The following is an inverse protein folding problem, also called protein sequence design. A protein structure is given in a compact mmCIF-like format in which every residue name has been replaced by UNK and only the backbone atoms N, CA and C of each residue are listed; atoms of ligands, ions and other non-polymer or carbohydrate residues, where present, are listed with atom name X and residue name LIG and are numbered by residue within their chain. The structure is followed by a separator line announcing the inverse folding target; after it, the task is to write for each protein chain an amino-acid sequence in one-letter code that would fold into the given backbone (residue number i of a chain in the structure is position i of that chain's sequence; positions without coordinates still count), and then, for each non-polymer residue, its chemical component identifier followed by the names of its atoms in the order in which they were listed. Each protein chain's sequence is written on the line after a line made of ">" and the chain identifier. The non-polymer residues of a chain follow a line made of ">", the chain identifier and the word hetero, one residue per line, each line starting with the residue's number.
data_IF_538478948915
#
_entry.id   IF_538478948915
#
_cell.length_a   1.000
_cell.length_b   1.000
_cell.length_c   1.000
_cell.angle_alpha   90.00
_cell.angle_beta   90.00
_cell.angle_gamma   90.00
#
_symmetry.space_group_name_H-M   'P 1'
#
loop_
_entity.id
_entity.type
_entity.pdbx_description
1 polymer ?
#
# COMPACT_ATOMS: atom_id res chain seq x y z
N UNK A 1 17.60 -8.83 -5.59
CA UNK A 1 16.86 -8.05 -5.58
C UNK A 1 15.88 -7.89 -4.37
N UNK A 2 15.31 -7.22 -3.23
CA UNK A 2 14.35 -7.10 -2.59
C UNK A 2 13.38 -7.42 -2.44
N UNK A 3 12.92 -6.99 -3.61
CA UNK A 3 11.34 -6.64 -4.10
C UNK A 3 11.52 -7.10 -6.05
N UNK A 4 10.05 -7.44 -6.16
CA UNK A 4 10.03 -7.73 -7.46
C UNK A 4 9.69 -6.86 -8.36
N UNK A 5 10.65 -5.93 -9.31
CA UNK A 5 10.79 -5.17 -10.18
C UNK A 5 9.82 -5.23 -11.63
N UNK A 6 9.75 -6.66 -11.75
CA UNK A 6 8.52 -6.94 -12.69
C UNK A 6 7.26 -6.07 -12.21
N UNK A 7 7.05 -6.60 -11.40
CA UNK A 7 5.84 -6.52 -10.39
C UNK A 7 5.31 -4.55 -10.69
N UNK A 8 6.54 -3.94 -9.72
CA UNK A 8 6.67 -2.90 -9.90
C UNK A 8 6.39 -1.97 -11.07
N UNK A 9 7.04 -2.31 -12.09
CA UNK A 9 6.93 -2.10 -13.45
C UNK A 9 5.22 -2.00 -13.65
N UNK A 10 4.46 -3.39 -13.39
CA UNK A 10 3.04 -3.49 -13.63
C UNK A 10 2.00 -2.52 -13.01
N UNK A 11 2.49 -2.17 -11.84
CA UNK A 11 1.73 -1.17 -11.12
C UNK A 11 1.77 0.13 -11.76
N UNK A 12 3.15 0.74 -12.44
CA UNK A 12 3.32 2.23 -12.71
C UNK A 12 2.56 2.20 -14.14
N UNK A 13 2.88 0.71 -14.80
CA UNK A 13 1.72 1.06 -15.87
C UNK A 13 0.59 1.23 -15.94
N UNK A 14 -0.18 0.96 -14.98
CA UNK A 14 -1.52 0.66 -14.69
C UNK A 14 -1.72 2.18 -13.84
N UNK A 15 -1.37 2.84 -13.13
CA UNK A 15 -1.35 4.25 -12.53
C UNK A 15 0.09 5.61 -13.40
N UNK A 16 -0.37 5.13 -14.44
CA UNK A 16 0.70 6.37 -15.00
C UNK A 16 0.51 7.65 -15.17
N UNK A 17 -0.67 7.78 -14.65
CA UNK A 17 -1.47 9.15 -14.67
C UNK A 17 -1.85 9.55 -13.50
N UNK A 18 -1.83 8.53 -12.50
CA UNK A 18 -1.83 8.94 -10.68
C UNK A 18 -0.93 9.65 -9.86
N UNK A 19 -1.84 10.18 -8.99
CA UNK A 19 -0.91 11.35 -7.93
C UNK A 19 -0.41 9.43 -6.98
N UNK A 20 0.39 9.16 -7.30
CA UNK A 20 1.16 7.78 -6.68
C UNK A 20 2.69 8.62 -6.30
N UNK A 21 2.58 8.46 -4.83
CA UNK A 21 3.73 8.77 -4.03
C UNK A 21 4.87 7.58 -3.85
N UNK A 22 6.03 7.19 -4.32
CA UNK A 22 6.61 6.17 -4.06
C UNK A 22 7.89 6.27 -2.81
N UNK A 23 7.42 5.32 -2.11
CA UNK A 23 8.43 5.41 -0.91
C UNK A 23 9.41 3.68 -0.91
N UNK A 24 10.14 4.06 -0.46
CA UNK A 24 11.19 2.63 -0.20
C UNK A 24 11.02 2.32 1.39
N UNK A 25 10.43 1.24 1.82
CA UNK A 25 10.80 0.73 3.20
C UNK A 25 10.73 -0.44 3.47
N UNK A 26 11.10 -1.43 4.56
CA UNK A 26 11.13 -2.62 5.01
C UNK A 26 11.84 -3.65 3.73
N UNK A 27 12.42 -2.76 3.21
CA UNK A 27 13.45 -4.01 1.59
C UNK A 27 12.52 -4.26 0.98
N UNK A 28 11.14 -3.06 0.98
CA UNK A 28 10.63 -3.42 -0.75
C UNK A 28 9.84 -1.39 -0.57
N UNK A 29 8.66 -1.13 -1.40
CA UNK A 29 8.34 -0.12 -1.61
C UNK A 29 7.12 -0.48 -1.29
N UNK A 30 6.41 0.96 -1.32
CA UNK A 30 5.01 1.55 -0.93
C UNK A 30 4.68 2.68 -1.45
N UNK A 31 3.90 2.19 -2.27
CA UNK A 31 3.16 3.55 -2.97
C UNK A 31 1.92 4.51 -2.01
N UNK A 32 1.67 5.69 -1.70
CA UNK A 32 0.70 6.67 -1.02
C UNK A 32 0.43 7.67 -2.11
N UNK A 33 -1.09 7.64 -1.86
CA UNK A 33 -2.34 8.26 -2.10
C UNK A 33 -2.84 9.16 -1.10
N UNK A 34 -2.50 10.70 -1.39
CA UNK A 34 -2.94 11.79 -0.63
C UNK A 34 -1.68 11.49 0.81
N UNK A 35 -0.86 11.09 0.93
CA UNK A 35 -0.21 10.83 1.57
C UNK A 35 -0.52 9.44 2.85
N UNK A 36 -1.32 8.76 2.22
CA UNK A 36 -2.08 7.76 2.97
C UNK A 36 -1.40 6.50 2.44
N UNK A 37 -1.06 5.01 2.63
CA UNK A 37 -0.66 3.88 2.30
C UNK A 37 -1.96 3.50 1.71
N UNK A 38 -1.06 2.51 0.31
CA UNK A 38 -2.51 2.19 -0.32
C UNK A 38 -2.32 0.87 -0.62
N UNK A 39 -0.67 0.54 -1.47
CA UNK A 39 -0.82 -0.99 -1.49
C UNK A 39 1.61 -1.07 -1.65
N UNK A 40 1.53 -1.74 -2.08
CA UNK A 40 3.29 -2.20 -1.96
C UNK A 40 3.59 -3.33 -2.92
N UNK A 41 5.07 -3.52 -2.49
CA UNK A 41 5.86 -4.64 -3.42
C UNK A 41 7.11 -5.12 -2.12
N UNK A 42 6.52 -6.00 -1.34
CA UNK A 42 7.64 -6.65 -0.42
C UNK A 42 7.94 -8.01 -1.16
N UNK A 43 9.22 -8.76 -1.33
CA UNK A 43 9.40 -9.91 -2.03
C UNK A 43 8.82 -9.89 -3.36
N UNK A 44 8.01 -11.36 -3.58
CA UNK A 44 7.51 -11.47 -4.47
C UNK A 44 5.64 -11.43 -4.19
N UNK A 45 5.18 -10.71 -3.18
CA UNK A 45 4.11 -10.03 -2.60
C UNK A 45 3.63 -8.76 -2.93
N UNK A 46 2.39 -8.96 -3.83
CA UNK A 46 1.43 -7.09 -3.17
C UNK A 46 1.31 -7.19 -2.03
N UNK A 47 1.13 -6.04 -1.53
CA UNK A 47 1.33 -5.67 -0.44
C UNK A 47 -0.43 -4.98 -0.56
N UNK A 48 -1.52 -5.38 0.01
CA UNK A 48 -2.94 -4.17 -0.08
C UNK A 48 -2.94 -3.70 1.12
N UNK A 49 -3.50 -2.58 1.54
CA UNK A 49 -4.39 -1.71 2.59
C UNK A 49 -5.72 -1.71 1.99
N UNK A 50 -6.78 -2.37 2.80
CA UNK A 50 -8.09 -2.05 2.75
C UNK A 50 -8.90 -2.34 4.21
N UNK A 51 -10.14 -1.90 4.42
CA UNK A 51 -10.75 -2.00 5.51
C UNK A 51 -10.58 -3.55 6.41
N UNK A 52 -10.49 -3.25 7.46
CA UNK A 52 -10.73 -4.76 8.22
C UNK A 52 -11.19 -5.87 8.00
N UNK A 53 -12.41 -5.46 7.84
CA UNK A 53 -13.62 -6.26 7.61
C UNK A 53 -13.51 -7.00 6.28
N UNK A 54 -13.30 -6.23 5.51
CA UNK A 54 -12.61 -6.66 3.78
C UNK A 54 -11.40 -7.56 3.54
N UNK A 55 -10.32 -6.91 4.88
CA UNK A 55 -8.91 -7.89 4.81
C UNK A 55 -9.39 -9.50 5.20
N UNK A 56 -10.53 -9.66 6.13
CA UNK A 56 -10.54 -10.78 6.88
C UNK A 56 -11.20 -11.71 5.96
N UNK A 57 -11.86 -10.87 5.21
CA UNK A 57 -12.90 -11.30 4.20
C UNK A 57 -11.69 -12.41 3.19
N UNK A 58 -10.73 -11.37 2.45
CA UNK A 58 -10.14 -12.02 1.34
C UNK A 58 -8.67 -12.91 1.89
N UNK A 59 -8.74 -12.99 3.40
CA UNK A 59 -7.73 -14.26 3.80
C UNK A 59 -8.70 -15.46 3.63
N UNK A 60 -9.95 -15.56 3.30
CA UNK A 60 -10.13 -16.88 2.45
C UNK A 60 -9.79 -17.34 1.37
N UNK A 61 -9.00 -16.20 0.74
CA UNK A 61 -8.57 -16.61 -0.67
C UNK A 61 -6.90 -17.44 -0.38
N UNK A 62 -6.56 -18.61 -1.20
CA UNK A 62 -5.79 -19.04 -1.07
C UNK A 62 -4.31 -18.29 -1.15
N UNK A 63 -4.35 -17.58 -1.94
CA UNK A 63 -3.01 -17.02 -2.66
C UNK A 63 -3.36 -15.63 -1.50
N UNK A 64 -3.59 -15.51 -1.03
CA UNK A 64 -3.64 -14.20 0.33
C UNK A 64 -3.54 -14.49 1.77
N UNK A 65 -2.44 -13.75 2.33
CA UNK A 65 -2.04 -14.03 3.58
C UNK A 65 -1.87 -12.71 4.54
N UNK A 66 -1.98 -13.18 5.98
CA UNK A 66 -2.23 -11.49 6.65
C UNK A 66 -0.65 -10.87 6.55
N UNK A 67 -0.80 -9.62 6.72
CA UNK A 67 0.96 -9.33 6.48
C UNK A 67 0.91 -9.18 7.98
N UNK A 68 2.42 -9.92 7.96
CA UNK A 68 2.92 -9.97 9.39
C UNK A 68 4.44 -9.42 9.28
N UNK A 69 4.48 -8.18 9.61
CA UNK A 69 5.67 -8.02 9.29
C UNK A 69 6.60 -7.89 10.71
N UNK A 70 6.13 -8.07 11.62
CA UNK A 70 6.83 -7.81 13.40
C UNK A 70 6.13 -8.95 13.93
N UNK A 71 5.73 -9.79 13.51
CA UNK A 71 5.05 -11.08 14.45
C UNK A 71 3.51 -11.16 14.72
N UNK A 72 3.24 -10.11 14.40
CA UNK A 72 1.60 -9.87 14.42
C UNK A 72 1.23 -8.97 13.23
N UNK A 73 -0.08 -9.95 12.86
CA UNK A 73 -0.68 -9.72 11.67
C UNK A 73 -1.47 -8.11 12.15
N UNK A 74 -1.08 -7.01 10.88
CA UNK A 74 -1.87 -6.11 10.85
C UNK A 74 -3.02 -6.02 10.56
N UNK A 75 -3.86 -5.48 11.11
CA UNK A 75 -5.08 -5.45 10.88
C UNK A 75 -5.27 -4.44 9.29
N UNK A 76 -5.96 -4.65 8.61
CA UNK A 76 -6.59 -4.36 6.98
C UNK A 76 -5.31 -4.51 5.99
N UNK A 77 -4.48 -5.20 6.01
CA UNK A 77 -3.66 -5.34 5.17
C UNK A 77 -3.05 -6.85 4.81
N UNK A 78 -2.81 -7.21 3.32
CA UNK A 78 -3.11 -8.29 3.36
C UNK A 78 -1.32 -8.62 2.36
N UNK A 79 -1.19 -9.69 2.31
CA UNK A 79 -0.02 -10.13 1.30
C UNK A 79 -0.76 -10.99 -0.02
N UNK A 80 -0.56 -11.06 -0.92
CA UNK A 80 -1.15 -11.56 -1.96
C UNK A 80 -0.06 -12.02 -2.74
N UNK A 81 -0.36 -12.99 -3.28
CA UNK A 81 0.68 -14.08 -4.12
C UNK A 81 0.93 -13.98 -5.45
N UNK A 82 1.60 -14.43 -6.31
CA UNK A 82 2.03 -13.84 -7.50
C UNK A 82 0.46 -14.59 -8.34
N UNK A 83 -0.01 -15.61 -7.55
CA UNK A 83 -0.80 -16.49 -8.71
C UNK A 83 -2.43 -15.87 -8.32
N UNK A 84 -2.25 -14.74 -7.41
CA UNK A 84 -3.82 -13.63 -7.52
C UNK A 84 -3.03 -12.54 -8.39
N UNK A 85 -1.98 -11.84 -8.10
CA UNK A 85 -2.11 -10.85 -9.20
C UNK A 85 -1.08 -10.63 -10.32
N UNK A 86 -0.69 -11.96 -11.12
CA UNK A 86 0.09 -12.11 -12.16
C UNK A 86 -1.21 -11.82 -13.47
N UNK A 87 -2.18 -11.51 -13.39
CA UNK A 87 -3.23 -11.39 -14.66
C UNK A 87 -3.42 -9.46 -14.53
N UNK A 88 -3.37 -8.95 -15.59
CA UNK A 88 -3.44 -7.08 -15.36
C UNK A 88 -4.88 -7.11 -14.91
N UNK A 89 -5.75 -7.60 -14.63
CA UNK A 89 -7.16 -7.00 -14.48
C UNK A 89 -7.06 -7.49 -12.90
N UNK A 90 -6.79 -8.39 -12.63
CA UNK A 90 -6.72 -9.08 -11.12
C UNK A 90 -5.78 -8.42 -10.35
N UNK A 91 -4.47 -7.82 -11.08
CA UNK A 91 -3.56 -6.74 -10.46
C UNK A 91 -4.50 -5.58 -10.15
N UNK A 92 -4.94 -4.94 -11.42
CA UNK A 92 -5.44 -3.46 -11.43
C UNK A 92 -6.93 -3.71 -10.10
N UNK A 93 -7.31 -4.86 -9.77
CA UNK A 93 -8.61 -5.41 -9.28
C UNK A 93 -8.24 -4.96 -7.94
N UNK A 94 -6.44 -5.46 -7.33
CA UNK A 94 -6.18 -5.60 -5.82
C UNK A 94 -5.56 -4.09 -5.85
N UNK A 95 -5.33 -3.16 -7.18
CA UNK A 95 -4.62 -1.78 -6.92
C UNK A 95 -5.80 -1.26 -6.58
N UNK A 96 -6.92 -0.87 -6.71
CA UNK A 96 -7.95 -0.35 -7.15
C UNK A 96 -8.78 0.01 -5.12
N UNK A 97 -8.59 -1.75 -4.62
CA UNK A 97 -8.59 -1.94 -3.49
C UNK A 97 -8.03 -0.89 -2.65
N UNK A 98 -6.91 -0.76 -2.53
CA UNK A 98 -6.11 -0.19 -2.01
C UNK A 98 -6.11 0.90 -2.03
N UNK A 99 -6.42 1.97 -3.23
CA UNK A 99 -6.32 3.12 -3.93
C UNK A 99 -7.57 3.61 -3.36
N UNK A 100 -8.87 2.96 -3.61
CA UNK A 100 -10.42 3.55 -3.08
C UNK A 100 -10.23 3.64 -1.33
N UNK A 101 -9.17 2.35 -0.53
CA UNK A 101 -9.45 2.92 0.59
C UNK A 101 -8.50 4.34 1.25
N UNK A 102 -7.18 4.17 0.50
CA UNK A 102 -6.69 5.53 0.66
C UNK A 102 -7.35 6.45 0.10
N UNK A 103 -8.18 6.81 -0.87
CA UNK A 103 -8.92 8.00 -1.15
C UNK A 103 -10.00 8.19 0.11
N UNK A 104 -10.43 7.17 1.10
CA UNK A 104 -11.51 7.23 1.86
C UNK A 104 -10.84 8.08 2.69
N UNK A 105 -9.58 8.12 3.21
CA UNK A 105 -9.08 8.67 4.40
C UNK A 105 -8.75 9.93 4.16
N UNK A 106 -8.59 10.89 5.40
CA UNK A 106 -8.59 12.53 4.74
C UNK A 106 -6.97 12.41 4.47
N UNK A 107 -6.50 13.66 3.36
CA UNK A 107 -5.24 13.50 2.94
C UNK A 107 -4.56 13.91 4.23
N UNK A 108 -3.46 13.27 4.26
CA UNK A 108 -2.37 13.34 5.14
C UNK A 108 -1.28 14.18 4.90
N UNK A 109 -0.86 15.48 6.02
CA UNK A 109 -0.06 16.36 5.84
C UNK A 109 1.39 15.95 5.89
N UNK A 110 2.50 16.27 5.34
CA UNK A 110 3.86 15.63 5.64
C UNK A 110 4.06 15.90 6.99
N UNK A 111 4.35 14.99 8.11
CA UNK A 111 4.47 14.76 9.18
C UNK A 111 5.34 15.89 9.48
N UNK A 112 6.57 15.62 9.24
CA UNK A 112 7.49 16.57 9.91
C UNK A 112 7.39 17.85 9.55
N UNK A 113 6.71 18.65 8.50
CA UNK A 113 6.48 20.00 8.13
C UNK A 113 5.25 20.15 8.65
N UNK A 114 4.66 19.33 9.05
CA UNK A 114 3.12 20.34 9.84
C UNK A 114 3.01 20.36 11.55
N UNK A 115 4.45 19.19 11.91
CA UNK A 115 4.60 19.15 13.03
C UNK A 115 5.80 20.88 13.38
N UNK A 116 6.51 21.03 12.72
CA UNK A 116 7.41 22.03 12.74
C UNK A 116 6.90 22.92 12.66
N UNK A 117 6.32 23.56 11.99
CA UNK A 117 5.18 24.39 11.00
C UNK A 117 4.48 24.91 12.81
N UNK A 118 3.80 24.06 13.43
CA UNK A 118 2.98 24.64 13.89
C UNK A 118 3.58 24.55 15.64
N UNK A 119 5.20 24.25 15.86
CA UNK A 119 5.47 24.42 16.90
C UNK A 119 6.10 25.68 16.84
N UNK A 120 7.26 25.90 15.74
CA UNK A 120 7.54 27.69 15.09
C UNK A 120 6.48 28.75 15.34
N UNK A 121 5.21 28.21 14.69
CA UNK A 121 3.79 29.47 14.79
C UNK A 121 3.98 30.04 16.52
N UNK A 122 3.62 28.60 16.92
CA UNK A 122 3.08 28.97 18.48
C UNK A 122 3.92 28.99 19.24
N UNK A 123 5.28 29.17 19.04
CA UNK A 123 6.84 29.44 20.40
C UNK A 123 7.77 30.25 20.01
N UNK A 124 7.06 31.39 19.32
CA UNK A 124 8.33 32.80 18.52
C UNK A 124 7.81 33.57 19.91
#
# INVERSE_FOLDING_TARGET
>A
MPYNTALEDLIEDIFSEGNLEKKKMFGGICYLINGNMSFGILKDYLIVRMAPVLAAEKLNNEHVRAFDLTGKPMKGWVMVEKGSWNKRDELAGWLDIGRSFALSLPKKLPKRKSIEEIYYRNHR
#
